data_IF_489586835082
#
_entry.id   IF_489586835082
#
_cell.length_a   1.000
_cell.length_b   1.000
_cell.length_c   1.000
_cell.angle_alpha   90.00
_cell.angle_beta   90.00
_cell.angle_gamma   90.00
#
_symmetry.space_group_name_H-M   'P 1'
#
loop_
_entity.id
_entity.type
_entity.pdbx_description
1 polymer ?
#
# COMPACT_ATOMS: atom_id res chain seq x y z
N UNK A 1 9.99 -2.94 25.93
CA UNK A 1 9.28 -4.06 25.19
C UNK A 1 10.53 -4.74 24.63
N UNK A 2 10.45 -6.30 24.97
CA UNK A 2 11.30 -7.00 24.01
C UNK A 2 11.09 -7.36 22.78
N UNK A 3 11.75 -7.41 21.87
CA UNK A 3 11.83 -7.76 20.18
C UNK A 3 10.87 -8.56 19.69
N UNK A 4 10.59 -9.59 20.55
CA UNK A 4 9.74 -11.38 20.83
C UNK A 4 8.52 -11.05 21.36
N UNK A 5 7.84 -9.82 22.37
CA UNK A 5 7.16 -9.43 22.59
C UNK A 5 6.37 -8.48 21.65
N UNK A 6 7.24 -7.94 20.81
CA UNK A 6 6.45 -6.73 19.53
C UNK A 6 5.57 -7.47 18.42
N UNK A 7 6.86 -8.35 18.32
CA UNK A 7 7.09 -9.34 17.21
C UNK A 7 5.51 -10.10 16.93
N UNK A 8 4.99 -10.91 18.41
CA UNK A 8 4.14 -11.74 19.01
C UNK A 8 2.82 -10.52 18.67
N UNK A 9 3.16 -9.02 19.36
CA UNK A 9 1.66 -8.41 19.49
C UNK A 9 1.35 -8.14 18.11
N UNK A 10 2.37 -7.70 17.39
CA UNK A 10 2.36 -6.66 15.64
C UNK A 10 1.91 -8.43 15.41
N UNK A 11 1.63 -9.32 15.19
CA UNK A 11 1.41 -10.30 14.22
C UNK A 11 0.03 -10.95 14.78
N UNK A 12 -0.74 -10.77 16.33
CA UNK A 12 -1.62 -10.88 16.36
C UNK A 12 -2.49 -9.60 15.98
N UNK A 13 -2.28 -8.35 15.79
CA UNK A 13 -2.37 -7.08 15.09
C UNK A 13 -2.77 -7.61 13.78
N UNK A 14 -1.94 -7.63 13.29
CA UNK A 14 -2.20 -8.54 11.41
C UNK A 14 -3.24 -9.20 11.57
N UNK A 15 -3.25 -10.28 12.28
CA UNK A 15 -4.36 -11.32 12.25
C UNK A 15 -5.86 -10.76 12.31
N UNK A 16 -6.01 -9.75 13.59
CA UNK A 16 -7.07 -9.03 13.80
C UNK A 16 -7.62 -8.05 12.71
N UNK A 17 -6.61 -7.59 11.93
CA UNK A 17 -6.86 -6.44 10.87
C UNK A 17 -7.29 -7.26 9.79
N UNK A 18 -7.12 -8.73 9.89
CA UNK A 18 -7.62 -9.32 8.69
C UNK A 18 -9.02 -9.89 8.59
N UNK A 19 -8.99 -10.13 9.92
CA UNK A 19 -10.51 -10.48 10.37
C UNK A 19 -11.49 -9.69 10.66
N UNK A 20 -11.00 -8.29 10.32
CA UNK A 20 -11.59 -7.05 10.82
C UNK A 20 -12.47 -6.97 9.74
N UNK A 21 -14.02 -6.77 10.35
CA UNK A 21 -15.30 -6.79 8.96
C UNK A 21 -16.19 -5.51 9.08
N UNK A 22 -16.14 -4.82 8.61
CA UNK A 22 -17.34 -3.91 8.80
C UNK A 22 -18.73 -3.68 8.04
N UNK A 23 -19.62 -4.53 8.14
CA UNK A 23 -21.06 -5.40 7.33
C UNK A 23 -22.23 -4.09 7.15
N UNK A 24 -21.73 -2.96 8.12
CA UNK A 24 -22.72 -2.03 8.15
C UNK A 24 -22.42 -0.72 7.41
N UNK A 25 -23.22 -0.34 6.69
CA UNK A 25 -23.03 1.41 5.85
C UNK A 25 -22.92 2.54 6.38
N UNK A 26 -22.02 2.27 7.35
CA UNK A 26 -21.66 3.50 8.31
C UNK A 26 -20.47 4.49 7.95
N UNK A 27 -20.84 5.88 8.26
CA UNK A 27 -19.94 6.66 7.81
C UNK A 27 -18.29 6.47 8.03
N UNK A 28 -17.74 6.70 7.06
CA UNK A 28 -16.52 6.06 6.78
C UNK A 28 -15.46 4.13 6.75
N UNK A 29 -16.76 3.93 7.17
CA UNK A 29 -16.65 2.13 7.34
C UNK A 29 -15.90 1.78 6.23
N UNK A 30 -15.84 2.45 4.81
CA UNK A 30 -15.42 2.16 3.56
C UNK A 30 -14.18 2.25 3.49
N UNK A 31 -13.43 3.47 4.39
CA UNK A 31 -11.71 4.07 4.59
C UNK A 31 -11.55 3.37 5.40
N UNK A 32 -11.90 2.63 6.65
CA UNK A 32 -11.52 2.41 7.66
C UNK A 32 -10.81 0.60 7.40
N UNK A 33 -12.10 -0.08 6.56
CA UNK A 33 -11.56 -1.26 5.78
C UNK A 33 -11.02 -1.06 5.22
N UNK A 34 -10.54 -0.13 3.76
CA UNK A 34 -8.94 0.02 3.49
C UNK A 34 -7.65 0.31 3.81
N UNK A 35 -8.08 1.03 4.98
CA UNK A 35 -6.71 0.75 6.12
C UNK A 35 -6.41 0.03 7.06
N UNK A 36 -7.50 -0.66 7.26
CA UNK A 36 -7.30 -1.85 7.80
C UNK A 36 -6.25 -2.76 7.00
N UNK A 37 -6.81 -2.99 5.62
CA UNK A 37 -6.37 -3.92 4.58
C UNK A 37 -4.81 -3.03 4.40
N UNK A 38 -4.67 -2.05 4.62
CA UNK A 38 -3.29 -1.60 3.89
C UNK A 38 -2.20 -1.47 4.97
N UNK A 39 -2.82 -1.60 6.03
CA UNK A 39 -1.68 -1.70 7.78
C UNK A 39 -1.56 -3.11 7.57
N UNK A 40 -2.62 -4.35 7.37
CA UNK A 40 -2.17 -5.56 7.15
C UNK A 40 -1.18 -6.29 6.28
N UNK A 41 -1.17 -5.53 5.29
CA UNK A 41 0.01 -5.35 4.14
C UNK A 41 1.06 -5.01 4.46
N UNK A 42 1.12 -4.12 5.45
CA UNK A 42 2.68 -3.19 5.72
C UNK A 42 3.16 -3.85 6.72
N UNK A 43 2.52 -4.81 7.83
CA UNK A 43 2.86 -5.65 8.97
C UNK A 43 3.62 -6.95 8.11
N UNK A 44 2.90 -7.20 7.16
CA UNK A 44 2.73 -8.31 6.39
C UNK A 44 4.37 -8.46 5.33
N UNK A 45 4.45 -7.26 4.81
CA UNK A 45 5.37 -7.11 3.71
C UNK A 45 6.75 -6.56 4.29
N UNK A 46 6.71 -5.64 5.70
CA UNK A 46 7.72 -4.54 5.65
C UNK A 46 8.14 -5.13 7.15
N UNK A 47 7.05 -4.84 8.09
CA UNK A 47 7.21 -4.80 9.61
C UNK A 47 7.87 -5.99 10.17
N UNK A 48 6.96 -7.25 10.12
CA UNK A 48 7.10 -8.07 10.55
C UNK A 48 8.35 -8.62 10.00
N UNK A 49 8.83 -8.62 8.98
CA UNK A 49 10.16 -9.51 8.14
C UNK A 49 11.24 -8.79 8.53
N UNK A 50 11.07 -7.43 8.58
CA UNK A 50 12.17 -6.42 8.96
C UNK A 50 12.58 -6.72 10.56
N UNK A 51 11.48 -6.93 11.43
CA UNK A 51 11.83 -6.93 13.03
C UNK A 51 12.64 -8.35 12.82
N UNK A 52 12.56 -9.46 12.10
CA UNK A 52 13.31 -10.85 12.16
C UNK A 52 14.72 -10.70 11.29
N UNK A 53 14.84 -9.74 10.83
CA UNK A 53 15.96 -9.61 9.76
C UNK A 53 16.68 -8.26 9.61
N UNK A 54 17.06 -7.69 10.66
CA UNK A 54 17.75 -6.40 10.92
C UNK A 54 18.77 -5.94 10.02
N UNK A 55 19.48 -7.57 9.92
CA UNK A 55 20.84 -7.16 9.22
C UNK A 55 21.22 -7.75 7.86
N UNK A 56 19.25 -8.16 7.39
CA UNK A 56 19.19 -8.33 5.68
C UNK A 56 19.93 -6.66 5.14
N UNK A 57 20.04 -6.79 3.72
CA UNK A 57 20.85 -5.91 3.22
C UNK A 57 19.57 -4.66 3.04
N UNK A 58 19.92 -3.26 2.89
CA UNK A 58 19.06 -2.17 2.61
C UNK A 58 18.36 -2.07 1.54
N UNK A 59 16.91 -2.22 1.50
CA UNK A 59 16.14 -2.54 0.67
C UNK A 59 15.85 -0.70 -0.26
N UNK A 60 16.33 0.35 -1.39
CA UNK A 60 16.17 1.03 -1.62
C UNK A 60 14.92 1.15 -2.93
N UNK A 61 14.04 1.32 -2.82
CA UNK A 61 13.12 1.58 -3.50
C UNK A 61 13.18 2.93 -4.50
N UNK A 62 13.33 2.80 -5.57
CA UNK A 62 13.52 4.22 -6.64
C UNK A 62 11.77 4.24 -7.23
N UNK A 63 11.04 4.81 -6.87
CA UNK A 63 9.79 5.48 -7.02
C UNK A 63 9.54 6.76 -7.68
N UNK A 64 8.60 7.41 -8.21
CA UNK A 64 8.47 8.91 -9.03
C UNK A 64 6.99 8.82 -9.67
N UNK A 65 7.26 9.89 -10.78
CA UNK A 65 6.01 9.92 -11.53
C UNK A 65 6.62 9.18 -12.82
N UNK A 66 5.63 9.03 -13.59
CA UNK A 66 5.76 8.58 -15.38
C UNK A 66 6.88 8.99 -16.08
N UNK A 67 7.76 8.51 -16.80
CA UNK A 67 9.06 9.55 -17.37
C UNK A 67 9.83 10.27 -16.59
N UNK A 68 9.48 9.92 -15.21
CA UNK A 68 10.88 10.87 -14.40
C UNK A 68 12.30 10.58 -14.43
N UNK A 69 12.48 9.22 -15.31
CA UNK A 69 14.08 8.93 -15.43
C UNK A 69 14.42 7.18 -14.33
N UNK A 70 13.45 6.63 -14.01
CA UNK A 70 13.41 5.71 -12.88
C UNK A 70 14.45 4.62 -13.16
N UNK A 71 13.82 4.28 -14.39
CA UNK A 71 14.95 2.99 -14.75
C UNK A 71 15.99 3.08 -15.76
N UNK A 72 16.12 4.27 -16.17
CA UNK A 72 17.34 5.27 -16.64
C UNK A 72 18.32 5.14 -15.56
N UNK A 73 17.91 5.96 -14.07
CA UNK A 73 18.63 6.40 -13.11
C UNK A 73 19.35 4.74 -12.18
N UNK A 74 18.32 4.02 -12.46
CA UNK A 74 18.77 2.46 -12.11
C UNK A 74 19.92 1.96 -12.53
N UNK A 75 19.16 1.50 -14.36
CA UNK A 75 20.58 1.41 -14.87
C UNK A 75 21.98 2.00 -14.62
N UNK A 76 22.06 3.10 -14.63
CA UNK A 76 22.93 4.03 -14.63
C UNK A 76 24.09 3.58 -13.01
N UNK A 77 23.06 3.70 -12.20
CA UNK A 77 23.65 3.45 -10.35
C UNK A 77 24.54 2.09 -10.83
N UNK A 78 23.34 1.10 -11.45
CA UNK A 78 24.21 -0.48 -11.31
C UNK A 78 25.56 -0.11 -12.35
N UNK A 79 25.83 0.30 -13.30
CA UNK A 79 26.11 0.52 -14.76
C UNK A 79 25.79 -0.23 -15.81
N UNK A 80 24.57 -1.43 -15.51
CA UNK A 80 24.04 -2.18 -16.57
C UNK A 80 22.97 -1.78 -16.87
N UNK A 81 21.92 -2.54 -18.45
CA UNK A 81 21.12 -2.54 -18.26
C UNK A 81 20.12 -3.84 -17.83
N UNK A 82 19.46 -3.56 -16.97
CA UNK A 82 19.06 -4.28 -15.88
C UNK A 82 17.13 -4.39 -16.17
N UNK A 83 16.77 -3.14 -16.33
CA UNK A 83 15.49 -2.63 -15.97
C UNK A 83 15.74 -2.25 -17.89
N UNK A 84 14.27 -2.28 -18.34
CA UNK A 84 14.25 -1.73 -19.80
C UNK A 84 13.04 -0.23 -19.54
N UNK A 85 13.89 0.57 -19.62
CA UNK A 85 13.04 2.00 -19.79
C UNK A 85 12.51 1.93 -21.59
N UNK A 86 11.80 1.89 -21.42
CA UNK A 86 10.41 1.54 -22.20
C UNK A 86 9.80 3.44 -22.96
N UNK A 87 9.69 3.03 -24.24
CA UNK A 87 8.93 4.72 -25.25
C UNK A 87 7.42 4.18 -24.60
N UNK A 88 7.16 3.29 -25.17
CA UNK A 88 5.35 3.18 -25.52
C UNK A 88 5.19 2.56 -23.92
N UNK A 89 4.34 3.21 -23.26
CA UNK A 89 3.50 3.58 -22.09
C UNK A 89 2.55 2.72 -21.52
N UNK A 90 1.68 2.31 -20.62
CA UNK A 90 3.14 2.34 -19.61
C UNK A 90 4.29 1.31 -19.53
N UNK A 91 5.61 1.40 -18.86
CA UNK A 91 6.64 0.84 -19.55
C UNK A 91 6.87 0.09 -18.64
N UNK A 92 6.92 -0.16 -17.32
CA UNK A 92 7.58 -0.76 -16.27
C UNK A 92 6.49 -1.66 -15.66
N UNK A 93 6.21 -2.55 -15.97
CA UNK A 93 4.62 -3.73 -15.30
C UNK A 93 4.95 -4.42 -14.35
N UNK A 94 6.37 -5.03 -13.81
CA UNK A 94 6.67 -5.75 -13.57
C UNK A 94 7.96 -5.45 -12.71
N UNK A 95 7.99 -5.00 -11.21
CA UNK A 95 9.33 -4.51 -10.20
C UNK A 95 10.45 -5.09 -10.83
N UNK A 96 11.62 -4.81 -10.69
CA UNK A 96 13.27 -5.04 -10.70
C UNK A 96 14.08 -5.23 -9.97
N UNK A 97 14.37 -5.84 -8.88
CA UNK A 97 14.92 -6.21 -7.23
C UNK A 97 16.65 -6.63 -8.09
N UNK A 98 17.54 -5.51 -7.67
CA UNK A 98 19.18 -5.60 -8.11
C UNK A 98 19.63 -5.77 -6.89
N UNK A 99 20.14 -7.07 -6.86
CA UNK A 99 21.43 -7.02 -5.44
C UNK A 99 22.57 -7.63 -5.89
N UNK A 100 23.21 -8.13 -5.15
CA UNK A 100 24.66 -8.40 -4.52
C UNK A 100 24.70 -9.94 -4.70
N UNK A 101 25.12 -10.80 -5.64
CA UNK A 101 24.83 -12.17 -5.67
C UNK A 101 24.62 -13.00 -4.10
N UNK A 102 25.79 -12.36 -3.31
CA UNK A 102 26.33 -13.04 -1.88
C UNK A 102 24.56 -12.53 -1.19
N UNK A 103 24.10 -11.84 -1.51
CA UNK A 103 22.76 -11.19 -1.37
C UNK A 103 21.56 -12.24 -1.40
N UNK A 104 21.51 -12.82 -2.02
CA UNK A 104 20.47 -13.78 -2.94
C UNK A 104 19.92 -14.49 -1.67
N UNK A 105 20.10 -14.91 -0.90
CA UNK A 105 19.54 -15.67 0.32
C UNK A 105 18.62 -14.72 0.99
N UNK A 106 18.92 -13.30 0.85
CA UNK A 106 17.71 -12.70 1.34
C UNK A 106 16.41 -12.66 0.73
N UNK A 107 16.29 -12.77 -0.99
CA UNK A 107 15.40 -12.67 -1.77
C UNK A 107 15.09 -13.51 -2.82
N UNK A 108 15.43 -14.42 -2.77
CA UNK A 108 14.85 -15.78 -3.37
C UNK A 108 13.70 -16.50 -2.60
N UNK A 109 13.55 -16.38 -1.27
CA UNK A 109 12.61 -16.75 -0.71
C UNK A 109 11.35 -15.68 -0.65
N UNK A 110 10.61 -15.81 0.70
CA UNK A 110 9.54 -14.88 0.32
C UNK A 110 9.59 -13.97 1.83
N UNK A 111 10.85 -13.51 2.29
CA UNK A 111 11.13 -12.88 2.93
C UNK A 111 10.76 -11.54 3.32
N UNK A 112 11.38 -10.89 1.80
CA UNK A 112 10.74 -9.64 1.12
C UNK A 112 9.53 -9.69 -0.26
N UNK A 113 8.67 -8.61 0.68
CA UNK A 113 7.68 -8.95 -1.03
C UNK A 113 7.08 -10.14 -0.64
N UNK A 114 6.68 -10.82 0.13
CA UNK A 114 6.28 -12.61 0.23
C UNK A 114 5.37 -12.20 -0.97
N UNK A 115 3.92 -11.49 -1.26
CA UNK A 115 3.05 -11.51 -2.01
C UNK A 115 3.17 -11.70 -3.71
N UNK A 116 4.57 -11.69 -3.92
CA UNK A 116 5.36 -11.03 -5.51
C UNK A 116 6.00 -12.79 -5.66
N UNK A 117 5.43 -13.07 -6.37
CA UNK A 117 6.31 -14.38 -7.40
C UNK A 117 7.64 -14.32 -8.25
N UNK A 118 8.46 -14.83 -7.62
CA UNK A 118 10.17 -14.88 -7.59
C UNK A 118 9.96 -15.39 -9.25
N UNK A 119 10.84 -14.17 -10.38
CA UNK A 119 11.30 -14.59 -11.68
C UNK A 119 12.60 -13.80 -11.97
N UNK A 120 13.86 -15.29 -12.41
CA UNK A 120 14.95 -14.55 -12.76
C UNK A 120 14.63 -14.31 -14.23
N UNK A 121 14.02 -14.31 -14.98
CA UNK A 121 13.67 -13.72 -16.24
C UNK A 121 12.76 -12.56 -16.38
N UNK A 122 12.62 -11.37 -17.57
CA UNK A 122 12.13 -10.06 -17.81
C UNK A 122 10.88 -11.05 -18.04
N UNK A 123 9.73 -10.49 -17.11
CA UNK A 123 8.53 -10.34 -17.41
C UNK A 123 7.41 -8.92 -17.09
N UNK A 124 5.67 -9.47 -17.87
CA UNK A 124 5.38 -8.36 -17.92
C UNK A 124 4.33 -8.64 -16.99
N UNK A 125 4.09 -9.54 -16.24
CA UNK A 125 3.03 -9.65 -14.98
C UNK A 125 3.50 -8.46 -13.71
N UNK A 126 2.60 -7.82 -13.07
CA UNK A 126 3.05 -6.74 -12.34
C UNK A 126 2.88 -7.92 -10.96
N UNK A 127 2.20 -9.08 -10.83
CA UNK A 127 2.37 -9.89 -9.90
C UNK A 127 3.35 -10.79 -9.85
N UNK A 128 4.92 -10.63 -10.37
CA UNK A 128 6.18 -11.01 -10.17
C UNK A 128 7.27 -9.92 -9.94
N UNK A 129 8.11 -10.43 -9.26
CA UNK A 129 9.68 -9.91 -8.77
C UNK A 129 10.34 -10.07 -9.60
N UNK A 130 11.40 -9.64 -10.53
CA UNK A 130 12.26 -9.90 -11.04
C UNK A 130 13.67 -9.48 -10.27
N UNK A 131 14.89 -10.75 -10.11
CA UNK A 131 15.65 -10.77 -9.24
C UNK A 131 16.73 -10.90 -10.36
N UNK A 132 17.83 -9.79 -10.05
CA UNK A 132 18.91 -9.46 -11.04
C UNK A 132 20.13 -9.50 -9.71
N UNK A 133 20.81 -10.62 -10.07
CA UNK A 133 22.29 -10.61 -9.52
C UNK A 133 23.16 -10.00 -10.36
N UNK A 134 23.70 -9.26 -9.49
CA UNK A 134 24.52 -7.71 -10.00
C UNK A 134 25.79 -7.98 -9.14
N UNK A 135 27.23 -8.01 -9.41
CA UNK A 135 28.29 -7.43 -8.09
C UNK A 135 28.52 -6.39 -8.34
N UNK A 136 28.21 -5.54 -9.49
CA UNK A 136 28.29 -4.11 -9.67
C UNK A 136 27.72 -3.17 -8.11
N UNK A 137 26.54 -3.82 -7.86
CA UNK A 137 25.73 -3.24 -7.11
C UNK A 137 26.80 -3.95 -5.40
N UNK A 138 27.16 -2.99 -4.41
CA UNK A 138 27.75 -3.12 -3.70
C UNK A 138 27.14 -4.11 -2.36
N UNK A 139 27.39 -5.33 -1.77
CA UNK A 139 27.05 -6.44 -0.80
C UNK A 139 26.26 -5.20 0.73
N UNK A 140 25.31 -5.85 1.26
CA UNK A 140 24.26 -5.09 1.92
C UNK A 140 23.34 -4.16 1.08
N UNK A 141 23.34 -3.98 0.18
CA UNK A 141 22.34 -3.13 -0.78
C UNK A 141 21.59 -3.67 -1.55
N UNK A 142 20.12 -3.47 -1.90
CA UNK A 142 19.27 -3.69 -3.04
C UNK A 142 18.48 -2.56 -3.81
N UNK A 143 18.45 -2.55 -5.10
CA UNK A 143 17.78 -1.53 -5.42
C UNK A 143 16.77 -2.46 -6.22
N UNK A 144 15.10 -1.40 -5.84
CA UNK A 144 14.01 -1.97 -6.67
C UNK A 144 13.70 -0.93 -7.60
N UNK A 145 13.55 -0.79 -8.85
CA UNK A 145 12.83 -0.07 -9.79
C UNK A 145 11.07 -0.41 -9.84
N UNK A 146 10.97 0.39 -9.17
CA UNK A 146 9.12 0.42 -8.80
C UNK A 146 8.57 0.71 -10.23
N UNK A 147 7.03 0.28 -10.23
CA UNK A 147 6.86 1.03 -11.52
C UNK A 147 5.77 2.12 -11.18
N UNK A 148 5.48 2.94 -12.25
CA UNK A 148 4.91 4.85 -12.05
C UNK A 148 4.07 4.89 -10.90
N UNK A 149 4.10 5.89 -9.93
CA UNK A 149 3.21 6.33 -9.01
C UNK A 149 2.19 6.96 -9.45
N UNK A 150 2.14 7.60 -11.15
CA UNK A 150 0.36 8.30 -11.27
C UNK A 150 0.36 7.41 -12.60
N UNK A 151 0.85 6.21 -13.08
CA UNK A 151 0.18 5.38 -13.76
C UNK A 151 -1.49 5.35 -13.91
N UNK A 152 -1.81 5.82 -15.11
CA UNK A 152 -2.98 5.50 -15.55
C UNK A 152 -3.89 3.91 -14.84
N UNK A 153 -3.01 2.74 -14.91
CA UNK A 153 -3.27 1.66 -14.74
C UNK A 153 -3.16 1.33 -12.84
N UNK A 154 -4.77 0.96 -12.58
CA UNK A 154 -4.58 1.38 -11.23
C UNK A 154 -3.62 0.66 -10.09
N UNK A 155 -4.06 -0.92 -11.09
CA UNK A 155 -2.65 -1.93 -10.46
C UNK A 155 -1.14 -1.27 -10.39
N UNK A 156 -1.09 -0.64 -11.46
CA UNK A 156 0.51 -0.21 -11.50
C UNK A 156 0.57 0.66 -10.24
N UNK A 157 -0.15 1.54 -9.81
CA UNK A 157 -0.49 2.58 -8.90
C UNK A 157 -0.39 1.91 -7.37
N UNK A 158 -1.50 0.82 -7.09
CA UNK A 158 -1.51 0.56 -6.05
C UNK A 158 -0.12 -0.70 -5.76
N UNK A 159 0.41 -1.66 -6.73
CA UNK A 159 1.82 -2.01 -6.84
C UNK A 159 2.71 -0.87 -6.49
N UNK A 160 3.24 0.09 -6.70
CA UNK A 160 3.99 1.47 -6.66
C UNK A 160 4.13 1.57 -5.08
N UNK A 161 2.75 1.90 -4.70
CA UNK A 161 2.87 2.46 -3.27
C UNK A 161 3.18 1.16 -1.95
N UNK A 162 2.68 -0.46 -2.46
CA UNK A 162 2.78 -1.57 -1.73
C UNK A 162 4.53 -1.81 -1.81
N UNK A 163 5.21 -1.44 -2.61
CA UNK A 163 6.81 -1.39 -2.88
C UNK A 163 7.38 -0.35 -1.99
N UNK A 164 6.94 0.70 -2.12
CA UNK A 164 7.25 1.64 -1.44
C UNK A 164 6.77 1.77 -0.06
N UNK A 165 6.10 0.64 0.38
CA UNK A 165 5.96 0.76 1.94
C UNK A 165 6.84 -0.61 2.60
N UNK A 166 7.02 -1.28 1.59
CA UNK A 166 8.33 -2.22 1.54
C UNK A 166 9.67 -1.97 1.69
N UNK A 167 9.75 -0.30 1.76
CA UNK A 167 11.32 0.21 1.59
C UNK A 167 12.14 0.70 2.68
N UNK A 168 13.24 0.31 3.05
CA UNK A 168 14.02 0.80 4.32
C UNK A 168 14.16 2.50 4.19
N UNK A 169 14.56 2.44 2.66
CA UNK A 169 15.05 3.81 1.89
C UNK A 169 13.81 4.50 0.79
N UNK A 170 13.22 5.05 0.70
CA UNK A 170 12.60 5.70 -0.81
C UNK A 170 13.64 6.49 -1.40
N UNK A 171 13.66 6.08 -2.92
CA UNK A 171 14.74 7.33 -3.71
C UNK A 171 13.89 7.56 -4.72
N UNK A 172 13.22 8.55 -4.16
CA UNK A 172 11.91 9.55 -5.02
C UNK A 172 12.35 10.22 -5.70
N UNK A 173 12.42 9.77 -7.43
CA UNK A 173 12.49 10.37 -8.35
C UNK A 173 11.44 11.63 -9.16
N UNK A 174 11.60 12.58 -9.42
CA UNK A 174 11.05 14.09 -9.94
C UNK A 174 11.79 14.46 -11.09
N UNK A 175 11.44 15.28 -11.85
CA UNK A 175 12.17 15.98 -12.77
C UNK A 175 11.88 17.47 -12.88
N UNK A 176 13.07 18.15 -13.44
CA UNK A 176 12.85 19.60 -13.28
C UNK A 176 11.53 20.16 -13.27
N UNK A 177 10.78 19.81 -14.78
CA UNK A 177 9.68 20.11 -15.21
C UNK A 177 8.16 19.26 -14.40
N UNK A 178 8.59 18.49 -13.34
CA UNK A 178 7.62 18.10 -12.71
C UNK A 178 7.38 18.28 -11.07
N UNK A 179 8.81 18.62 -10.58
CA UNK A 179 9.12 18.56 -9.19
C UNK A 179 7.91 19.37 -8.16
N UNK A 180 7.38 19.85 -8.82
CA UNK A 180 5.56 20.63 -8.25
C UNK A 180 4.35 20.36 -8.48
N UNK A 181 4.35 19.18 -8.89
CA UNK A 181 3.30 18.48 -9.11
C UNK A 181 2.50 17.99 -8.19
N UNK A 182 1.29 17.84 -7.90
CA UNK A 182 0.76 17.53 -6.70
C UNK A 182 0.54 16.07 -6.41
N UNK A 183 0.47 15.04 -7.17
CA UNK A 183 0.45 13.37 -7.06
C UNK A 183 1.99 12.85 -6.66
N UNK A 184 3.54 13.54 -6.99
CA UNK A 184 4.49 13.02 -6.33
C UNK A 184 4.37 13.74 -4.69
N UNK A 185 4.06 15.02 -4.73
CA UNK A 185 3.48 15.65 -3.08
C UNK A 185 3.20 14.65 -2.13
N UNK A 186 1.89 14.10 -2.72
CA UNK A 186 0.97 13.38 -1.78
C UNK A 186 1.51 11.89 -1.40
N UNK A 187 2.80 10.94 -2.32
CA UNK A 187 3.37 10.19 -1.54
C UNK A 187 4.59 10.67 -0.76
N UNK A 188 5.17 11.57 -1.07
CA UNK A 188 6.08 12.52 -0.17
C UNK A 188 5.69 12.57 0.95
N UNK A 189 4.45 13.25 1.68
CA UNK A 189 3.47 13.39 2.28
C UNK A 189 3.63 12.21 3.06
N UNK A 190 3.19 11.10 2.68
CA UNK A 190 2.93 10.09 2.92
C UNK A 190 3.34 8.86 3.66
N UNK A 191 4.92 9.25 3.10
CA UNK A 191 5.98 8.98 3.22
C UNK A 191 6.76 9.81 4.70
N UNK A 192 6.74 10.78 4.59
CA UNK A 192 6.81 11.66 5.90
C UNK A 192 5.92 11.26 7.26
N UNK A 193 4.55 11.13 6.82
CA UNK A 193 3.90 10.85 8.02
C UNK A 193 4.06 9.49 8.35
N UNK A 194 4.69 8.78 7.88
CA UNK A 194 5.12 7.37 8.18
C UNK A 194 6.71 7.29 8.82
N UNK A 195 7.10 8.78 8.60
CA UNK A 195 8.66 8.89 9.27
C UNK A 195 9.65 7.80 8.38
N UNK A 196 9.04 7.56 7.14
CA UNK A 196 10.13 6.51 6.26
C UNK A 196 11.45 7.62 5.70
N UNK A 197 12.79 6.67 5.86
CA UNK A 197 13.72 7.64 5.47
C UNK A 197 13.16 7.66 3.64
N UNK A 198 13.50 9.13 3.43
CA UNK A 198 13.64 9.35 1.67
C UNK A 198 14.89 10.17 1.32
N UNK A 199 15.54 9.81 0.28
CA UNK A 199 16.38 10.66 -0.87
C UNK A 199 15.63 10.92 -1.67
N UNK A 200 15.88 12.45 -2.18
CA UNK A 200 15.02 12.97 -3.11
C UNK A 200 16.12 12.94 -4.70
N UNK A 201 15.49 12.31 -5.79
CA UNK A 201 16.82 12.67 -7.01
C UNK A 201 15.70 13.62 -8.10
N UNK A 202 16.45 15.32 -8.31
CA UNK A 202 15.84 16.09 -9.50
C UNK A 202 16.71 15.41 -10.38
N UNK A 203 15.93 14.82 -11.80
CA UNK A 203 16.31 14.00 -12.69
C UNK A 203 16.21 15.54 -14.03
N UNK A 204 17.08 15.49 -14.75
CA UNK A 204 16.68 16.29 -15.99
C UNK A 204 16.91 17.64 -15.69
N UNK A 205 17.40 18.22 -14.25
CA UNK A 205 17.69 20.02 -14.17
C UNK A 205 18.70 20.69 -15.57
N UNK A 206 17.82 21.18 -16.26
CA UNK A 206 18.44 22.07 -17.81
C UNK A 206 19.72 22.52 -16.91
N UNK A 207 21.37 23.16 -17.58
CA UNK A 207 22.22 23.29 -17.23
C UNK A 207 22.18 24.80 -16.46
N UNK A 208 21.28 25.42 -17.45
CA UNK A 208 20.89 26.95 -17.08
C UNK A 208 19.96 27.07 -15.59
N UNK A 209 19.50 25.75 -15.22
CA UNK A 209 18.16 25.96 -13.89
C UNK A 209 18.82 25.40 -12.52
N UNK A 210 20.11 24.75 -12.72
CA UNK A 210 20.44 23.95 -11.89
C UNK A 210 21.24 24.89 -10.49
N UNK A 211 20.71 26.26 -10.46
CA UNK A 211 21.29 27.09 -9.49
C UNK A 211 19.68 27.33 -9.21
N UNK A 212 18.61 27.48 -9.65
CA UNK A 212 17.48 27.62 -9.37
C UNK A 212 16.57 26.40 -8.55
N UNK A 213 16.69 25.53 -9.66
CA UNK A 213 15.25 24.64 -9.22
C UNK A 213 15.71 23.40 -8.22
N UNK A 214 17.26 23.39 -7.67
CA UNK A 214 17.50 22.43 -6.71
C UNK A 214 17.03 23.12 -5.35
N UNK A 215 17.63 24.29 -5.46
CA UNK A 215 17.38 25.05 -4.17
C UNK A 215 16.00 25.28 -3.98
N UNK A 216 14.77 25.18 -4.94
CA UNK A 216 13.29 25.61 -4.76
C UNK A 216 12.98 23.89 -4.44
N UNK A 217 13.37 23.31 -5.03
CA UNK A 217 12.84 21.85 -4.60
C UNK A 217 13.01 21.42 -2.78
N UNK A 218 14.19 21.92 -2.89
CA UNK A 218 14.59 21.73 -1.28
C UNK A 218 14.21 22.78 -0.59
N UNK A 219 13.56 24.19 -0.56
CA UNK A 219 12.81 24.53 0.15
C UNK A 219 11.51 24.25 0.01
N UNK A 220 11.01 23.73 -0.55
CA UNK A 220 9.94 22.86 -0.37
C UNK A 220 9.72 21.41 0.03
N UNK A 221 10.89 21.11 0.32
CA UNK A 221 11.32 19.86 1.15
C UNK A 221 11.26 20.00 2.20
N UNK A 222 11.62 21.34 2.79
CA UNK A 222 11.61 21.93 4.18
C UNK A 222 10.35 22.13 4.74
N UNK A 223 9.59 23.22 3.68
CA UNK A 223 8.15 23.58 4.04
C UNK A 223 7.39 22.53 4.25
N UNK A 224 7.40 21.20 3.88
CA UNK A 224 6.94 20.03 4.32
C UNK A 224 7.19 18.73 5.08
N UNK A 225 8.53 19.10 5.41
CA UNK A 225 8.89 18.31 6.88
C UNK A 225 10.05 17.19 6.07
N UNK A 226 10.49 17.26 5.07
CA UNK A 226 11.65 16.80 4.33
C UNK A 226 12.72 17.20 4.49
N UNK A 227 13.25 18.12 5.27
CA UNK A 227 14.16 18.92 5.69
C UNK A 227 15.36 18.07 5.68
N UNK A 228 15.95 16.89 6.36
CA UNK A 228 16.82 16.12 6.59
C UNK A 228 16.78 15.33 5.54
N UNK A 229 16.01 14.85 4.69
CA UNK A 229 16.15 14.28 3.51
C UNK A 229 17.08 14.95 2.38
N UNK A 230 17.89 13.79 2.26
CA UNK A 230 19.24 14.32 0.85
C UNK A 230 18.48 14.41 -0.89
N UNK A 231 18.70 15.54 -1.24
CA UNK A 231 18.44 16.18 -2.68
C UNK A 231 19.71 15.99 -3.37
N UNK A 232 19.68 15.13 -4.05
CA UNK A 232 20.18 15.07 -5.60
C UNK A 232 19.92 15.58 -6.91
N UNK A 233 20.28 16.69 -7.20
CA UNK A 233 20.44 17.09 -8.68
C UNK A 233 21.04 16.33 -9.73
N UNK A 234 20.43 16.17 -10.76
CA UNK A 234 21.30 15.18 -11.82
C UNK A 234 21.05 16.36 -12.81
N UNK A 235 21.95 16.40 -13.80
CA UNK A 235 21.61 17.27 -14.82
C UNK A 235 21.35 16.86 -16.51
N UNK A 236 20.77 17.62 -17.16
CA UNK A 236 20.25 16.93 -18.19
C UNK A 236 21.22 16.71 -19.15
N UNK A 237 21.44 15.78 -19.73
CA UNK A 237 22.57 15.03 -20.18
C UNK A 237 22.04 14.19 -21.38
N UNK A 238 23.01 13.64 -22.25
CA UNK A 238 22.87 12.81 -23.50
C UNK A 238 23.67 11.20 -22.85
N UNK A 239 22.24 10.27 -22.48
CA UNK A 239 22.76 9.16 -22.49
C UNK A 239 23.80 8.67 -23.45
N UNK A 240 24.37 7.47 -22.96
CA UNK A 240 25.00 6.53 -23.78
C UNK A 240 24.44 6.14 -24.52
N UNK A 241 24.90 5.20 -25.50
CA UNK A 241 24.30 3.94 -26.28
C UNK A 241 23.45 3.12 -25.96
N UNK A 242 23.95 2.47 -24.71
CA UNK A 242 22.80 1.93 -23.90
C UNK A 242 21.54 2.67 -22.87
N UNK A 243 21.47 3.55 -22.90
CA UNK A 243 20.58 4.87 -22.65
C UNK A 243 20.71 4.97 -20.96
N UNK A 244 22.14 5.06 -20.84
CA UNK A 244 22.77 5.21 -19.15
C UNK A 244 22.84 6.67 -19.10
N UNK A 245 23.17 7.09 -17.96
CA UNK A 245 23.57 8.72 -17.28
C UNK A 245 25.20 8.49 -17.12
N UNK A 246 26.00 9.10 -18.12
CA UNK A 246 27.32 9.49 -17.50
C UNK A 246 27.56 9.11 -15.40
N UNK A 247 28.96 8.56 -15.71
CA UNK A 247 28.99 8.07 -14.39
C UNK A 247 28.96 9.63 -13.33
N UNK A 248 29.79 10.54 -13.40
CA UNK A 248 29.44 11.57 -13.22
C UNK A 248 28.21 12.08 -12.66
N UNK A 249 27.17 11.88 -13.34
CA UNK A 249 25.80 12.41 -13.16
C UNK A 249 25.41 11.85 -12.34
N UNK A 250 25.42 10.71 -11.63
CA UNK A 250 25.08 9.76 -10.79
C UNK A 250 25.57 9.56 -9.66
N UNK A 251 27.05 10.21 -10.15
CA UNK A 251 28.39 9.85 -8.30
C UNK A 251 28.03 9.91 -7.26
N UNK A 252 27.16 11.26 -7.04
CA UNK A 252 26.52 11.48 -5.56
C UNK A 252 25.78 10.45 -5.05
N UNK A 253 25.15 10.23 -5.79
CA UNK A 253 23.94 9.25 -5.38
C UNK A 253 24.22 7.80 -5.41
N UNK A 254 25.33 7.50 -5.89
CA UNK A 254 25.78 6.36 -6.12
C UNK A 254 26.74 6.35 -4.89
N UNK A 255 27.88 7.48 -4.49
CA UNK A 255 28.54 6.82 -3.13
C UNK A 255 27.32 7.58 -1.81
N UNK A 256 26.69 7.89 -2.17
CA UNK A 256 25.34 7.62 -0.67
C UNK A 256 24.90 6.34 -0.22
N UNK A 257 24.11 5.62 -1.87
CA UNK A 257 23.77 4.36 -1.48
C UNK A 257 24.93 3.43 -1.35
N UNK A 258 26.03 3.75 -1.34
CA UNK A 258 27.40 2.66 -1.58
C UNK A 258 28.14 2.85 -0.22
N UNK A 259 27.33 4.04 0.79
CA UNK A 259 27.88 4.61 1.91
C UNK A 259 26.86 3.86 3.03
N UNK A 260 25.80 4.19 2.93
CA UNK A 260 24.91 3.08 3.40
C UNK A 260 25.07 1.49 3.30
N UNK A 261 25.27 1.23 2.01
CA UNK A 261 25.68 -0.48 1.70
C UNK A 261 27.34 -1.03 3.04
N UNK A 262 27.88 0.06 3.07
CA UNK A 262 28.96 -0.52 3.51
C UNK A 262 29.27 0.04 4.93
N UNK A 263 28.45 0.59 5.63
CA UNK A 263 28.86 1.58 6.72
C UNK A 263 27.26 0.55 7.70
N UNK A 264 28.05 -0.81 8.46
CA UNK A 264 26.60 -1.70 8.83
C UNK A 264 25.49 -0.52 9.66
N UNK A 265 26.59 0.19 10.68
CA UNK A 265 26.00 1.03 11.78
C UNK A 265 25.08 2.19 10.81
N UNK A 266 25.33 2.32 10.27
CA UNK A 266 24.37 3.87 9.18
C UNK A 266 23.35 3.16 8.69
N UNK A 267 23.66 1.82 7.79
CA UNK A 267 22.44 0.96 7.75
C UNK A 267 21.25 0.44 8.49
N UNK A 268 21.81 -0.11 9.61
CA UNK A 268 21.18 -0.37 10.99
C UNK A 268 20.39 1.14 11.31
N UNK A 269 20.69 2.12 11.74
CA UNK A 269 20.39 3.31 12.02
C UNK A 269 19.10 3.74 10.64
N UNK A 270 19.24 3.34 9.37
CA UNK A 270 18.24 4.09 8.55
C UNK A 270 17.07 2.50 8.78
N UNK A 271 17.05 1.37 8.92
CA UNK A 271 16.54 0.84 9.20
C UNK A 271 15.48 0.50 10.37
N UNK A 272 15.87 1.34 11.49
CA UNK A 272 15.47 1.17 13.16
C UNK A 272 14.98 2.44 12.43
N UNK A 273 15.10 3.20 12.36
CA UNK A 273 14.53 4.83 12.00
C UNK A 273 13.36 4.61 11.43
N UNK A 274 12.85 4.32 9.78
CA UNK A 274 12.10 3.44 8.90
C UNK A 274 11.14 2.75 9.94
N UNK A 275 11.81 1.59 10.41
CA UNK A 275 10.90 0.76 11.14
C UNK A 275 10.32 1.15 12.59
N UNK A 276 10.74 1.63 13.06
CA UNK A 276 10.10 2.78 14.17
C UNK A 276 8.87 3.56 13.83
N UNK A 277 9.60 4.49 12.86
CA UNK A 277 8.12 4.97 11.83
C UNK A 277 6.82 4.39 11.55
N UNK A 278 7.30 2.81 10.71
CA UNK A 278 6.23 2.21 10.37
C UNK A 278 5.37 1.38 11.44
N UNK A 279 5.96 1.30 12.43
CA UNK A 279 5.37 0.92 13.65
C UNK A 279 4.56 1.80 14.62
N UNK A 280 4.78 2.96 14.77
CA UNK A 280 4.04 4.05 15.14
C UNK A 280 2.78 4.67 14.31
N UNK A 281 3.31 4.78 13.34
CA UNK A 281 1.99 4.75 12.17
C UNK A 281 1.60 3.69 12.42
N UNK A 282 1.64 2.53 12.04
CA UNK A 282 0.24 1.13 12.75
C UNK A 282 -0.35 1.40 14.42
N UNK A 283 0.43 2.32 14.71
CA UNK A 283 -0.23 1.68 16.55
C UNK A 283 -1.17 3.50 16.16
N UNK A 284 -0.68 3.96 15.62
CA UNK A 284 -1.99 5.18 15.61
C UNK A 284 -3.03 5.09 14.75
N UNK A 285 -2.99 4.25 13.14
CA UNK A 285 -3.69 4.43 13.00
C UNK A 285 -5.03 2.84 13.00
N UNK A 286 -4.22 2.02 13.67
CA UNK A 286 -4.96 0.75 14.38
C UNK A 286 -6.11 1.45 15.51
N UNK A 287 -6.18 2.43 15.96
CA UNK A 287 -7.26 3.21 17.45
C UNK A 287 -8.16 3.86 16.08
N UNK A 288 -8.00 4.45 14.95
CA UNK A 288 -9.29 4.82 13.99
C UNK A 288 -9.77 3.37 13.58
N UNK A 289 -9.04 2.62 13.41
CA UNK A 289 -10.11 0.92 12.87
C UNK A 289 -10.64 0.55 14.11
N UNK A 290 -10.19 0.64 14.95
CA UNK A 290 -10.93 -0.16 16.48
C UNK A 290 -12.38 0.63 16.66
N UNK A 291 -12.05 2.14 16.82
CA UNK A 291 -13.34 2.62 17.04
C UNK A 291 -14.54 2.73 15.94
N UNK A 292 -14.08 2.00 14.93
CA UNK A 292 -14.98 1.77 13.61
C UNK A 292 -15.35 0.58 13.93
N UNK A 293 -15.03 -0.51 14.20
CA UNK A 293 -15.27 -1.46 14.54
C UNK A 293 -16.06 -1.71 16.09
N UNK A 294 -15.96 -0.88 16.95
CA UNK A 294 -16.80 -0.67 17.85
C UNK A 294 -18.04 0.00 17.66
N UNK A 295 -18.14 0.94 16.63
CA UNK A 295 -19.21 1.82 15.83
C UNK A 295 -20.21 0.34 15.19
N UNK A 296 -19.59 -0.32 14.38
CA UNK A 296 -20.37 -1.31 14.14
C UNK A 296 -20.70 -2.30 15.08
N UNK A 297 -20.21 -3.02 15.94
CA UNK A 297 -20.69 -3.47 16.91
C UNK A 297 -22.07 -2.94 17.65
N UNK A 298 -22.03 -1.63 18.09
CA UNK A 298 -23.34 -0.98 18.97
C UNK A 298 -24.29 -0.58 17.36
N UNK A 299 -23.58 -0.77 16.60
CA UNK A 299 -24.69 -0.38 16.00
C UNK A 299 -25.38 -1.82 15.41
N UNK A 300 -25.00 -2.78 15.04
CA UNK A 300 -25.48 -4.43 15.24
C UNK A 300 -26.33 -5.09 16.55
N UNK A 301 -26.06 -4.46 17.43
CA UNK A 301 -26.74 -4.78 18.91
C UNK A 301 -28.40 -4.02 18.92
N UNK A 302 -27.92 -2.51 18.55
CA UNK A 302 -29.70 -1.97 18.46
C UNK A 302 -29.65 -2.20 17.29
N UNK A 303 -29.54 -2.35 16.00
CA UNK A 303 -30.54 -3.22 15.34
C UNK A 303 -30.93 -4.68 15.40
N UNK A 304 -30.41 -5.29 16.89
CA UNK A 304 -30.85 -6.68 17.10
C UNK A 304 -31.69 -6.46 17.92
N UNK A 305 -31.26 -5.77 18.98
CA UNK A 305 -32.63 -4.88 20.13
C UNK A 305 -33.93 -4.55 19.97
N UNK A 306 -33.75 -3.81 18.48
CA UNK A 306 -35.17 -3.13 17.68
C UNK A 306 -36.22 -4.28 16.87
N UNK A 307 -34.97 -5.00 16.76
CA UNK A 307 -35.72 -6.63 15.51
C UNK A 307 -36.39 -7.57 16.57
N UNK A 308 -35.67 -8.12 18.33
CA UNK A 308 -36.52 -8.49 19.36
C UNK A 308 -37.67 -7.68 19.38
N UNK A 309 -37.62 -6.42 20.06
CA UNK A 309 -38.51 -5.65 20.53
C UNK A 309 -40.08 -5.83 18.85
N UNK A 310 -39.74 -5.62 18.12
CA UNK A 310 -40.94 -5.53 16.92
C UNK A 310 -41.56 -7.18 17.10
N UNK A 311 -40.55 -8.27 17.08
CA UNK A 311 -41.11 -9.41 17.11
C UNK A 311 -41.69 -9.16 18.21
N UNK A 312 -41.23 -9.20 19.70
CA UNK A 312 -42.34 -9.04 20.89
C UNK A 312 -43.55 -8.77 20.44
N UNK A 313 -43.45 -7.35 20.26
CA UNK A 313 -44.79 -6.54 19.85
C UNK A 313 -46.12 -7.39 19.09
N UNK A 314 -45.28 -7.63 17.82
CA UNK A 314 -46.25 -8.30 17.13
C UNK A 314 -46.48 -9.77 17.25
N UNK A 315 -45.86 -10.48 18.65
CA UNK A 315 -45.80 -11.96 19.05
C UNK A 315 -47.25 -11.78 19.86
N UNK A 316 -47.16 -10.20 20.85
CA UNK A 316 -48.30 -10.32 22.13
C UNK A 316 -49.24 -9.48 21.56
N UNK A 317 -49.47 -8.88 19.79
CA UNK A 317 -50.68 -8.62 19.42
C UNK A 317 -51.19 -9.80 18.67
N UNK A 318 -50.84 -10.75 18.01
CA UNK A 318 -51.24 -11.91 17.53
C UNK A 318 -51.38 -12.90 18.73
N UNK A 319 -50.83 -12.82 19.96
CA UNK A 319 -51.80 -13.54 20.80
C UNK A 319 -53.00 -12.55 21.17
N UNK A 320 -52.90 -11.52 21.37
CA UNK A 320 -54.28 -10.66 21.81
C UNK A 320 -55.43 -11.09 20.56
N UNK A 321 -54.99 -10.76 19.48
CA UNK A 321 -56.06 -10.87 18.39
C UNK A 321 -56.46 -12.87 18.40
N UNK A 322 -55.53 -13.14 18.66
CA UNK A 322 -55.86 -15.23 19.21
C UNK A 322 -56.78 -14.87 20.19
N UNK A 323 -56.61 -14.67 20.93
CA UNK A 323 -57.58 -14.77 22.45
C UNK A 323 -58.83 -14.36 22.38
N UNK A 324 -59.10 -13.06 21.81
CA UNK A 324 -60.40 -12.35 21.83
C UNK A 324 -61.06 -12.59 20.55
N UNK A 325 -60.23 -13.77 19.87
CA UNK A 325 -61.60 -14.09 18.41
C UNK A 325 -61.43 -13.65 17.12
N UNK A 326 -60.68 -12.49 17.49
CA UNK A 326 -60.27 -11.84 15.89
C UNK A 326 -59.76 -11.80 14.85
N UNK A 327 -58.58 -12.98 15.14
CA UNK A 327 -58.15 -13.89 14.03
C UNK A 327 -59.11 -14.54 13.36
N UNK A 328 -60.08 -14.75 13.92
CA UNK A 328 -60.90 -15.97 12.83
C UNK A 328 -61.82 -15.37 12.27
N UNK A 329 -62.07 -13.65 12.50
CA UNK A 329 -62.99 -13.20 11.90
C UNK A 329 -62.42 -12.93 9.91
N UNK A 330 -63.15 -13.12 9.35
CA UNK A 330 -62.88 -13.14 7.86
C UNK A 330 -61.65 -12.12 7.44
N UNK A 331 -62.25 -11.12 8.07
CA UNK A 331 -61.35 -9.93 7.63
C UNK A 331 -59.70 -9.94 8.10
N UNK A 332 -59.59 -10.47 9.32
CA UNK A 332 -58.16 -10.85 9.08
C UNK A 332 -57.57 -11.78 8.51
N UNK A 333 -58.59 -12.89 8.09
CA UNK A 333 -58.07 -14.06 7.44
C UNK A 333 -57.66 -13.58 5.50
N UNK A 334 -58.64 -12.10 5.60
CA UNK A 334 -58.31 -11.81 4.08
C UNK A 334 -56.99 -10.67 4.02
N UNK A 335 -57.07 -10.02 5.30
CA UNK A 335 -55.64 -9.83 5.36
C UNK A 335 -54.64 -10.46 5.94
N UNK A 336 -54.44 -11.81 6.23
CA UNK A 336 -53.09 -12.84 6.48
C UNK A 336 -53.18 -13.57 5.17
N UNK A 337 -54.55 -13.65 3.83
CA UNK A 337 -54.36 -13.93 2.48
C UNK A 337 -53.66 -12.64 1.81
N UNK A 338 -54.03 -11.23 2.53
CA UNK A 338 -53.51 -10.46 1.54
C UNK A 338 -51.90 -10.59 1.66
N UNK A 339 -51.39 -10.06 2.82
CA UNK A 339 -50.26 -10.65 3.57
C UNK A 339 -49.54 -11.37 3.20
N UNK A 340 -50.04 -12.58 2.99
CA UNK A 340 -49.18 -14.16 2.98
C UNK A 340 -49.65 -13.99 1.54
N UNK A 341 -50.47 -14.06 0.49
CA UNK A 341 -51.31 -14.23 -0.75
C UNK A 341 -50.51 -12.96 -1.98
N UNK A 342 -49.94 -11.60 -1.40
CA UNK A 342 -49.45 -10.94 -2.61
C UNK A 342 -47.89 -11.32 -2.14
N UNK A 343 -47.52 -11.89 -1.26
CA UNK A 343 -45.62 -12.21 -1.67
C UNK A 343 -45.28 -10.83 -1.64
N UNK A 344 -45.55 -9.59 -0.97
CA UNK A 344 -44.42 -8.76 -1.09
C UNK A 344 -43.83 -8.48 0.11
N UNK A 345 -44.46 -8.67 1.45
CA UNK A 345 -43.24 -8.90 1.94
C UNK A 345 -42.47 -9.86 2.18
N UNK A 346 -42.66 -11.47 1.56
CA UNK A 346 -41.91 -12.47 0.96
C UNK A 346 -40.60 -11.88 -0.20
N UNK A 347 -41.36 -11.67 -1.34
CA UNK A 347 -40.72 -11.13 -1.67
C UNK A 347 -39.74 -9.88 -1.48
N UNK A 348 -40.26 -8.63 -0.32
CA UNK A 348 -38.76 -7.77 -0.31
C UNK A 348 -37.96 -8.45 0.64
N UNK A 349 -38.59 -9.63 1.57
CA UNK A 349 -37.79 -9.93 2.05
C UNK A 349 -36.47 -11.12 1.62
N UNK A 350 -37.42 -11.47 0.42
CA UNK A 350 -36.28 -12.46 -0.43
C UNK A 350 -35.56 -11.51 -1.16
N UNK A 351 -35.71 -10.06 -1.67
CA UNK A 351 -35.28 -9.22 -2.14
C UNK A 351 -34.14 -8.38 -1.37
N UNK A 352 -34.30 -8.24 -0.55
CA UNK A 352 -33.42 -7.79 0.84
C UNK A 352 -32.52 -9.16 1.08
N UNK A 353 -32.88 -10.05 1.10
CA UNK A 353 -31.85 -11.30 1.48
C UNK A 353 -31.42 -11.65 0.16
N UNK A 354 -31.76 -12.07 -1.00
CA UNK A 354 -31.40 -12.30 -2.23
C UNK A 354 -30.27 -10.81 -2.38
N UNK A 355 -30.26 -9.78 -2.21
CA UNK A 355 -29.10 -8.26 -1.98
C UNK A 355 -28.38 -8.63 -1.62
N UNK A 356 -28.53 -8.93 -0.11
CA UNK A 356 -27.25 -9.01 0.81
C UNK A 356 -26.97 -10.05 0.20
N UNK A 357 -27.31 -11.70 0.21
CA UNK A 357 -26.45 -12.79 -0.03
C UNK A 357 -25.48 -12.63 -1.53
N UNK A 358 -26.41 -11.62 -2.82
CA UNK A 358 -25.73 -11.11 -3.61
C UNK A 358 -24.47 -10.45 -3.56
N UNK A 359 -24.64 -9.33 -2.69
CA UNK A 359 -23.56 -8.73 -2.34
C UNK A 359 -22.18 -9.57 -1.20
N UNK A 360 -22.45 -10.69 -0.22
CA UNK A 360 -21.82 -11.24 0.11
C UNK A 360 -20.58 -12.07 -1.24
N UNK A 361 -21.82 -12.64 -1.59
CA UNK A 361 -21.33 -13.38 -3.19
C UNK A 361 -20.43 -12.75 -4.01
N UNK A 362 -20.92 -11.31 -4.16
CA UNK A 362 -19.97 -10.42 -5.16
C UNK A 362 -18.82 -10.15 -4.30
N UNK A 363 -18.11 -10.31 -3.13
CA UNK A 363 -17.49 -9.85 -1.90
C UNK A 363 -16.85 -11.10 -1.83
N UNK A 364 -17.04 -12.24 -2.30
CA UNK A 364 -15.99 -13.59 -1.95
C UNK A 364 -16.00 -13.82 -3.49
N UNK A 365 -16.45 -14.20 -4.05
CA UNK A 365 -15.82 -14.69 -5.84
C UNK A 365 -15.23 -13.34 -6.79
N UNK A 366 -15.10 -12.41 -6.63
CA UNK A 366 -14.03 -11.02 -6.94
C UNK A 366 -14.78 -11.17 -8.69
N UNK A 367 -15.89 -10.93 -9.05
CA UNK A 367 -15.78 -10.68 -10.67
C UNK A 367 -15.41 -9.62 -10.86
N UNK A 368 -14.82 -9.37 -12.29
CA UNK A 368 -14.37 -7.69 -13.23
C UNK A 368 -15.45 -7.17 -13.16
N UNK A 369 -15.43 -5.62 -13.05
CA UNK A 369 -16.41 -5.03 -13.83
C UNK A 369 -16.59 -5.01 -15.06
N UNK A 370 -17.55 -4.90 -15.69
CA UNK A 370 -18.19 -4.76 -17.35
C UNK A 370 -18.43 -3.05 -17.15
#
# INVERSE_FOLDING_TARGET
MNTEQMLLSLTDLRHDLRQAEFPLDLPEAITQAGLARRISNQLNDYVLPRLETVDAPLLAVVGGSTGAGKSTLVNSLVGRVVTRPGVIRPTTTSPVLVHHPDDAVWFDGDRVLPTLVRSRVASNDASSLQLVAEPGIPKGLAILDAPDIDSVVARNRDLAAQLLQAADLWVFVTSAARYADAVPWDFLNEAQERHASVAVVCDRVPPEAMREVPPDLGRLMTERGLADSPLFAVPETRTNADGMLPDQAVAPLRFFLSSLAQDQQKRREVIASTLSGAIGSVCERSSYIAAGLEAQAVATSRLAEDAQSIMAEESQSIAAQSADGTLLRGEVLARWHEFVGTGEFMRAMEAKVSWFRDRVVQTFKGAPPE
#
